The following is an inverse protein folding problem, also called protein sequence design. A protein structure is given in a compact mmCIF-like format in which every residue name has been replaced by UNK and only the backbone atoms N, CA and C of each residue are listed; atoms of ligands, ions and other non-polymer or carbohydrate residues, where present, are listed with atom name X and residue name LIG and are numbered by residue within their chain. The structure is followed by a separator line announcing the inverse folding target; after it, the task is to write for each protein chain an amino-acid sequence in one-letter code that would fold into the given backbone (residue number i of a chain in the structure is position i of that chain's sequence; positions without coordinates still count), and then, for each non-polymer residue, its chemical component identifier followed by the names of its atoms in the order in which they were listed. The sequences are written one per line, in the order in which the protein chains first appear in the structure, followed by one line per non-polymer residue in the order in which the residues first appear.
data_IF_288191522241
#
_entry.id   IF_288191522241
#
_cell.length_a   1.000
_cell.length_b   1.000
_cell.length_c   1.000
_cell.angle_alpha   90.00
_cell.angle_beta   90.00
_cell.angle_gamma   90.00
#
_symmetry.space_group_name_H-M   'P 1'
#
loop_
_entity.id
_entity.type
_entity.pdbx_description
1 polymer ?
#
# COMPACT_ATOMS: atom_id res chain seq x y z
N UNK A 1 27.80 -0.39 18.30
CA UNK A 1 28.18 -0.57 16.91
C UNK A 1 26.99 -1.74 16.32
N UNK A 2 26.28 -1.35 15.65
CA UNK A 2 25.30 -2.52 14.97
C UNK A 2 26.03 -3.30 14.28
N UNK A 3 25.61 -4.60 14.60
CA UNK A 3 25.85 -5.94 14.11
C UNK A 3 25.57 -5.77 13.13
N UNK A 4 25.96 -6.73 12.32
CA UNK A 4 24.23 -7.37 10.76
C UNK A 4 23.22 -7.24 10.51
N UNK A 5 22.35 -6.76 10.17
CA UNK A 5 20.53 -6.96 10.46
C UNK A 5 20.25 -7.55 9.23
N UNK A 6 19.82 -8.27 8.85
CA UNK A 6 19.23 -8.86 8.08
C UNK A 6 17.58 -8.91 7.76
N UNK A 7 16.67 -8.04 6.79
CA UNK A 7 15.20 -7.77 6.39
C UNK A 7 14.66 -8.21 5.71
N UNK A 8 13.65 -8.65 5.67
CA UNK A 8 12.89 -9.28 4.17
C UNK A 8 11.63 -8.49 4.12
N UNK A 9 11.27 -8.15 2.90
CA UNK A 9 9.72 -7.48 3.04
C UNK A 9 8.83 -8.22 1.70
N UNK A 10 8.25 -8.37 1.98
CA UNK A 10 6.97 -9.08 0.64
C UNK A 10 5.83 -8.05 0.75
N UNK A 11 4.91 -8.14 -0.53
CA UNK A 11 3.56 -6.66 -1.15
C UNK A 11 2.60 -7.30 -0.14
N UNK A 12 1.51 -7.03 -0.65
CA UNK A 12 0.12 -7.29 -0.04
C UNK A 12 -0.48 -8.67 0.30
N UNK A 13 -0.62 -8.77 1.33
CA UNK A 13 -1.23 -10.22 1.70
C UNK A 13 -3.09 -9.80 2.30
N UNK A 14 -3.33 -10.08 1.03
CA UNK A 14 -4.82 -10.32 0.28
C UNK A 14 -5.60 -11.71 1.17
N UNK A 15 -5.22 -12.06 2.75
CA UNK A 15 -6.04 -13.48 3.03
C UNK A 15 -7.21 -13.73 3.92
N UNK A 16 -7.91 -14.51 3.05
CA UNK A 16 -9.93 -14.26 3.18
C UNK A 16 -9.77 -15.89 4.05
N UNK A 17 -9.37 -16.67 3.76
CA UNK A 17 -9.14 -18.40 4.89
C UNK A 17 -8.17 -18.73 5.28
N UNK A 18 -8.41 -19.44 6.35
CA UNK A 18 -7.62 -20.68 7.15
C UNK A 18 -7.09 -21.44 5.95
N UNK A 19 -5.30 -21.58 6.45
CA UNK A 19 -5.00 -22.58 5.41
C UNK A 19 -5.27 -23.76 5.97
N UNK A 20 -5.33 -25.17 5.43
CA UNK A 20 -5.05 -26.13 5.41
C UNK A 20 -4.29 -26.63 6.96
N UNK A 21 -4.48 -27.60 7.80
CA UNK A 21 -3.53 -28.29 8.23
C UNK A 21 -2.19 -28.90 7.73
N UNK A 22 -1.29 -28.16 8.07
CA UNK A 22 0.16 -28.52 7.94
C UNK A 22 0.29 -27.83 6.43
N UNK A 23 -0.42 -26.44 6.42
CA UNK A 23 0.30 -25.58 4.80
C UNK A 23 -0.58 -26.12 3.67
N UNK A 24 0.16 -25.83 2.59
CA UNK A 24 -0.01 -25.83 1.15
C UNK A 24 1.28 -26.19 0.59
N UNK A 25 1.02 -26.56 -1.02
CA UNK A 25 2.16 -27.23 -1.57
C UNK A 25 3.00 -25.81 -1.54
N UNK A 26 4.23 -25.83 -1.47
CA UNK A 26 5.47 -24.88 -1.46
C UNK A 26 5.51 -24.06 -0.14
N UNK A 27 4.46 -24.21 0.59
CA UNK A 27 4.37 -23.35 2.03
C UNK A 27 5.92 -23.32 2.60
N UNK A 28 6.17 -24.48 2.83
CA UNK A 28 7.82 -24.79 3.77
C UNK A 28 8.65 -23.82 3.09
N UNK A 29 9.09 -24.13 1.60
CA UNK A 29 9.81 -23.14 0.82
C UNK A 29 10.13 -21.72 0.95
N UNK A 30 8.95 -21.38 1.11
CA UNK A 30 8.83 -19.82 1.14
C UNK A 30 8.34 -19.42 2.90
N UNK A 31 8.35 -19.87 3.70
CA UNK A 31 8.38 -19.85 5.10
C UNK A 31 10.12 -20.22 5.28
N UNK A 32 10.52 -20.67 4.60
CA UNK A 32 12.28 -20.98 4.97
C UNK A 32 12.97 -20.30 4.40
N UNK A 33 12.67 -19.94 3.31
CA UNK A 33 13.09 -18.43 2.81
C UNK A 33 12.52 -17.11 3.70
N UNK A 34 11.55 -16.65 4.29
CA UNK A 34 11.20 -15.76 4.99
C UNK A 34 11.98 -15.89 6.63
N UNK A 35 12.40 -16.62 7.23
CA UNK A 35 13.06 -17.43 8.57
C UNK A 35 14.00 -17.49 8.47
N UNK A 36 15.02 -17.12 7.42
CA UNK A 36 17.03 -16.61 6.94
C UNK A 36 16.57 -15.43 7.50
N UNK A 37 15.67 -14.36 7.79
CA UNK A 37 16.09 -13.18 8.21
C UNK A 37 15.32 -12.99 9.62
N UNK A 38 16.17 -11.65 10.31
CA UNK A 38 15.47 -11.42 11.40
C UNK A 38 14.46 -10.58 11.46
N UNK A 39 14.19 -9.38 10.53
CA UNK A 39 12.94 -8.96 10.55
C UNK A 39 12.65 -9.32 9.46
N UNK A 40 11.31 -9.07 9.32
CA UNK A 40 10.24 -10.06 8.38
C UNK A 40 8.77 -9.36 8.10
N UNK A 41 8.68 -8.45 7.07
CA UNK A 41 7.46 -7.87 7.13
C UNK A 41 6.95 -8.03 5.84
N UNK A 42 5.19 -7.67 6.32
CA UNK A 42 4.13 -7.91 5.37
C UNK A 42 3.19 -6.78 4.78
N UNK A 43 2.52 -6.29 4.11
CA UNK A 43 1.09 -6.01 4.30
C UNK A 43 -0.16 -6.65 4.84
N UNK A 44 -0.69 -6.50 5.81
CA UNK A 44 -1.93 -6.88 5.95
C UNK A 44 -3.36 -6.20 4.99
N UNK A 45 -3.28 -6.08 4.02
CA UNK A 45 -4.90 -5.70 3.00
C UNK A 45 -6.06 -6.21 3.68
N UNK A 46 -6.21 -6.09 4.79
CA UNK A 46 -7.72 -7.12 5.24
C UNK A 46 -8.22 -6.12 6.38
N UNK A 47 -9.32 -6.33 6.67
CA UNK A 47 -9.66 -5.82 8.04
C UNK A 47 -9.90 -7.62 8.86
N UNK A 48 -10.02 -7.12 10.19
CA UNK A 48 -9.52 -9.02 10.53
C UNK A 48 -10.59 -9.50 12.15
N UNK A 49 -11.54 -9.20 11.69
CA UNK A 49 -12.72 -8.80 12.89
C UNK A 49 -13.73 -10.06 12.46
N UNK A 50 -14.86 -10.96 13.19
CA UNK A 50 -16.15 -11.43 13.10
C UNK A 50 -17.28 -10.54 12.73
N UNK A 51 -17.51 -9.65 12.16
CA UNK A 51 -18.76 -8.75 11.88
C UNK A 51 -18.75 -7.46 13.04
N UNK A 52 -17.63 -7.37 13.36
CA UNK A 52 -17.87 -6.46 14.59
C UNK A 52 -17.95 -4.56 14.44
N UNK A 53 -17.97 -4.71 12.88
CA UNK A 53 -18.11 -2.95 12.52
C UNK A 53 -19.50 -3.47 11.78
N UNK A 54 -19.38 -1.75 10.37
CA UNK A 54 -20.20 -1.90 10.01
C UNK A 54 -20.05 -1.77 8.11
N UNK A 55 -19.97 -2.15 7.22
CA UNK A 55 -19.98 -2.11 5.84
C UNK A 55 -19.57 -0.74 5.68
N UNK A 56 -18.71 0.07 5.00
CA UNK A 56 -18.64 1.32 4.80
C UNK A 56 -19.32 1.50 3.48
N UNK A 57 -19.92 2.81 3.41
CA UNK A 57 -20.57 2.96 2.19
C UNK A 57 -19.27 2.82 0.57
N UNK A 58 -18.37 2.42 0.66
CA UNK A 58 -17.83 2.44 -0.05
C UNK A 58 -16.64 0.75 0.31
N UNK A 59 -15.50 0.66 -0.46
CA UNK A 59 -14.47 -0.37 0.12
C UNK A 59 -12.81 -0.25 -0.88
N UNK A 60 -12.26 -0.61 -0.90
CA UNK A 60 -11.24 -0.67 -1.42
C UNK A 60 -10.80 -1.66 -3.00
N UNK A 61 -11.95 -1.60 -3.20
CA UNK A 61 -12.28 -2.49 -3.86
C UNK A 61 -13.41 -3.87 -4.25
N UNK A 62 -13.46 -4.11 -2.69
CA UNK A 62 -14.29 -4.94 -2.59
C UNK A 62 -14.29 -5.54 -0.71
N UNK A 63 -15.14 -5.56 -0.08
CA UNK A 63 -15.07 -5.46 1.11
C UNK A 63 -14.53 -6.51 1.84
N UNK A 64 -13.39 -6.17 2.18
CA UNK A 64 -12.20 -7.51 2.60
C UNK A 64 -12.39 -7.68 4.30
N UNK A 65 -13.06 -8.63 4.82
CA UNK A 65 -12.84 -9.01 5.86
C UNK A 65 -12.50 -10.56 6.00
N UNK A 66 -11.65 -11.07 7.00
CA UNK A 66 -11.25 -12.37 7.06
C UNK A 66 -11.38 -12.58 9.04
N UNK A 67 -11.59 -14.25 8.95
CA UNK A 67 -11.60 -14.72 10.18
C UNK A 67 -10.35 -14.06 10.99
N UNK A 68 -9.93 -13.56 12.03
CA UNK A 68 -8.40 -13.08 13.12
C UNK A 68 -8.03 -14.29 12.86
N UNK A 69 -8.42 -15.61 13.16
CA UNK A 69 -7.85 -16.26 13.46
C UNK A 69 -6.44 -16.89 11.87
N UNK A 70 -6.96 -16.11 10.42
CA UNK A 70 -5.75 -15.97 9.50
C UNK A 70 -4.54 -15.22 10.02
N UNK A 71 -4.77 -13.87 10.97
CA UNK A 71 -3.47 -13.56 11.37
C UNK A 71 -2.25 -15.00 12.15
N UNK A 72 -2.77 -15.56 12.43
CA UNK A 72 -2.05 -17.11 13.22
C UNK A 72 -1.20 -17.63 11.97
N UNK A 73 -2.09 -17.52 10.34
CA UNK A 73 -1.49 -18.64 9.37
C UNK A 73 -0.27 -17.55 8.64
N UNK A 74 -0.39 -16.15 9.25
CA UNK A 74 0.30 -15.34 8.70
C UNK A 74 1.87 -15.18 9.42
N UNK A 75 1.58 -15.14 10.72
CA UNK A 75 2.47 -15.51 11.42
C UNK A 75 3.06 -16.87 11.51
N UNK A 76 2.73 -18.06 11.13
CA UNK A 76 3.05 -19.35 10.72
C UNK A 76 3.92 -18.92 9.67
N UNK A 77 4.29 -18.37 8.78
CA UNK A 77 5.42 -18.00 7.90
C UNK A 77 6.45 -17.55 9.03
N UNK A 78 6.30 -16.53 9.75
CA UNK A 78 7.31 -16.31 10.73
C UNK A 78 7.72 -14.81 11.01
N UNK A 79 6.89 -14.01 10.06
CA UNK A 79 6.37 -12.79 9.56
C UNK A 79 6.11 -11.93 11.34
N UNK A 80 6.87 -11.20 11.65
CA UNK A 80 7.22 -10.28 12.81
C UNK A 80 6.94 -8.69 12.45
N UNK A 81 6.50 -7.99 11.75
CA UNK A 81 6.29 -6.90 11.43
C UNK A 81 5.68 -6.58 10.58
N UNK A 82 4.45 -5.78 10.88
CA UNK A 82 3.03 -5.61 9.74
C UNK A 82 2.80 -4.25 9.47
N UNK A 83 2.58 -3.96 8.41
CA UNK A 83 1.49 -2.83 7.47
C UNK A 83 0.23 -2.99 8.35
N UNK A 84 -0.63 -1.92 8.41
CA UNK A 84 -2.13 -1.92 8.72
C UNK A 84 -2.82 -0.83 7.49
N UNK A 85 -2.08 0.22 6.98
CA UNK A 85 -2.45 1.17 6.67
C UNK A 85 -2.72 0.84 4.56
N UNK A 86 -3.89 0.76 4.41
CA UNK A 86 -4.34 0.46 3.06
C UNK A 86 -5.58 0.86 2.29
N UNK A 87 -6.07 0.17 1.46
CA UNK A 87 -7.54 0.95 1.18
C UNK A 87 -8.13 0.02 1.81
N UNK A 88 -8.11 -1.14 2.01
CA UNK A 88 -8.89 -2.05 2.65
C UNK A 88 -8.95 -1.89 4.69
N UNK A 89 -8.20 -0.63 4.94
CA UNK A 89 -8.17 -0.64 6.49
C UNK A 89 -9.34 -0.39 6.97
N UNK A 90 -10.35 0.33 6.24
CA UNK A 90 -11.83 0.84 6.50
C UNK A 90 -13.20 -0.01 5.84
N UNK A 91 -12.87 -0.56 5.30
CA UNK A 91 -14.28 -1.40 4.34
C UNK A 91 -15.38 -1.78 5.38
N UNK A 92 -14.76 -2.07 6.96
CA UNK A 92 -15.85 -2.41 7.79
C UNK A 92 -16.13 -1.10 8.36
N UNK A 93 -15.64 0.19 8.21
CA UNK A 93 -15.82 1.33 9.03
C UNK A 93 -14.85 1.79 10.27
N UNK A 94 -14.98 2.30 10.84
CA UNK A 94 -14.27 2.76 12.17
C UNK A 94 -14.32 1.43 13.53
N UNK A 95 -15.32 0.72 13.48
CA UNK A 95 -15.33 -0.35 14.41
C UNK A 95 -14.43 -1.95 13.52
N UNK A 96 -14.52 -1.95 12.47
CA UNK A 96 -13.63 -2.81 11.74
C UNK A 96 -12.34 -2.34 11.83
N UNK A 97 -11.75 -1.25 12.04
CA UNK A 97 -10.38 -0.72 12.68
C UNK A 97 -10.32 -1.36 13.72
N UNK A 98 -10.82 -0.63 14.65
CA UNK A 98 -10.68 -0.97 16.53
C UNK A 98 -10.84 -2.62 16.23
N UNK A 99 -11.77 -3.52 15.96
CA UNK A 99 -11.50 -4.77 16.07
C UNK A 99 -10.39 -5.47 15.37
N UNK A 100 -9.89 -5.08 14.23
CA UNK A 100 -8.40 -4.86 13.75
C UNK A 100 -7.02 -5.08 14.61
N UNK A 101 -7.25 -4.00 15.14
CA UNK A 101 -6.58 -3.17 16.33
C UNK A 101 -6.04 -4.58 17.49
N UNK A 102 -7.38 -4.73 17.92
CA UNK A 102 -7.55 -5.75 18.89
C UNK A 102 -6.92 -6.62 18.85
N UNK A 103 -7.17 -7.32 17.80
CA UNK A 103 -7.24 -9.10 17.30
C UNK A 103 -5.70 -8.78 16.72
N UNK A 104 -4.75 -7.70 16.75
CA UNK A 104 -3.35 -8.17 16.52
C UNK A 104 -2.71 -7.99 17.92
N UNK A 105 -3.23 -6.95 18.81
CA UNK A 105 -2.80 -6.74 20.01
C UNK A 105 -2.78 -8.12 20.99
N UNK A 106 -4.09 -8.52 20.67
CA UNK A 106 -4.37 -9.86 21.13
C UNK A 106 -3.15 -11.01 20.98
N UNK A 107 -2.65 -10.59 19.81
CA UNK A 107 -1.51 -11.89 19.28
C UNK A 107 -0.55 -11.25 19.68
N UNK A 108 -0.01 -10.64 20.25
CA UNK A 108 1.30 -9.74 20.50
C UNK A 108 1.97 -9.30 18.84
N UNK A 109 1.23 -9.15 18.01
CA UNK A 109 1.78 -8.59 16.55
C UNK A 109 2.21 -7.45 16.63
N UNK A 110 3.05 -6.95 15.91
CA UNK A 110 4.05 -5.73 16.01
C UNK A 110 3.58 -4.79 14.35
N UNK A 111 2.24 -4.12 14.76
CA UNK A 111 1.94 -3.14 13.56
C UNK A 111 2.11 -1.62 13.61
N UNK A 112 2.34 -1.22 12.20
CA UNK A 112 1.75 0.04 12.51
C UNK A 112 1.28 0.88 10.59
N UNK A 113 0.20 1.92 11.01
CA UNK A 113 -0.68 2.32 10.34
C UNK A 113 -2.23 2.94 10.63
N UNK A 114 -2.44 2.24 11.14
CA UNK A 114 -3.57 2.12 12.03
C UNK A 114 -3.60 2.92 13.30
N UNK A 115 -5.32 3.30 13.40
CA UNK A 115 -4.80 4.18 15.51
C UNK A 115 -6.32 3.75 15.71
N UNK A 116 -6.41 4.22 16.90
CA UNK A 116 -7.28 5.06 17.94
C UNK A 116 -7.93 6.46 17.29
N UNK A 117 -7.44 6.94 16.72
CA UNK A 117 -6.67 8.47 16.98
C UNK A 117 -5.79 8.87 15.66
N UNK A 118 -5.26 10.04 15.10
CA UNK A 118 -4.32 9.92 14.46
C UNK A 118 -2.86 10.06 14.90
N UNK A 119 -2.99 10.85 16.06
CA UNK A 119 -1.80 10.20 16.83
C UNK A 119 -0.69 8.71 16.76
N UNK A 120 -2.05 7.59 17.27
CA UNK A 120 -1.83 6.17 17.05
C UNK A 120 -1.29 5.34 15.84
N UNK A 121 -2.37 6.29 14.77
CA UNK A 121 -2.16 5.94 13.18
C UNK A 121 -0.52 6.58 13.00
N UNK A 122 -0.41 7.51 13.42
CA UNK A 122 1.19 8.11 12.93
C UNK A 122 2.37 7.52 13.41
N UNK A 123 2.13 6.97 15.52
CA UNK A 123 3.28 6.90 15.70
C UNK A 123 3.79 5.38 15.14
N UNK A 124 5.59 5.67 15.14
CA UNK A 124 6.38 3.86 14.90
C UNK A 124 5.99 2.91 15.98
N UNK A 125 5.82 1.88 15.38
CA UNK A 125 5.86 0.70 16.15
C UNK A 125 7.30 0.09 15.97
N UNK A 126 7.66 -0.36 16.97
CA UNK A 126 8.92 -1.06 17.60
C UNK A 126 9.31 -2.54 17.37
N UNK A 127 10.05 -3.06 17.09
CA UNK A 127 10.45 -4.57 17.01
C UNK A 127 11.85 -4.80 17.43
N UNK A 128 12.15 -5.26 18.43
CA UNK A 128 13.19 -6.33 19.13
C UNK A 128 14.19 -7.25 18.73
N UNK A 129 15.10 -7.41 17.81
CA UNK A 129 16.12 -8.24 17.44
C UNK A 129 17.25 -8.53 18.43
N UNK A 130 17.81 -9.89 18.24
CA UNK A 130 18.44 -9.89 19.13
C UNK A 130 19.71 -9.09 18.04
N UNK A 131 19.98 -8.18 16.93
CA UNK A 131 20.67 -7.92 16.16
C UNK A 131 21.03 -6.04 16.30
N UNK A 132 19.52 -5.39 16.92
CA UNK A 132 19.57 -4.19 17.24
C UNK A 132 17.77 -4.17 17.47
N UNK A 133 17.29 -2.65 17.23
CA UNK A 133 15.74 -2.21 17.33
C UNK A 133 15.45 -1.96 15.93
N UNK A 134 14.19 -1.65 15.19
CA UNK A 134 13.94 -1.84 14.44
C UNK A 134 12.72 -1.11 14.63
N UNK A 135 12.58 0.28 14.05
CA UNK A 135 11.27 1.08 13.54
C UNK A 135 11.10 1.18 12.63
N UNK A 136 9.38 1.43 12.60
CA UNK A 136 8.46 1.36 11.41
C UNK A 136 7.58 2.04 11.53
N UNK A 137 7.29 3.09 10.44
CA UNK A 137 6.35 4.25 10.09
C UNK A 137 5.31 3.84 8.71
N UNK A 138 3.96 3.66 8.61
CA UNK A 138 3.05 3.34 7.78
C UNK A 138 1.98 4.08 7.30
N UNK A 139 2.14 4.18 6.20
CA UNK A 139 1.08 5.21 5.24
C UNK A 139 0.25 4.64 4.36
N UNK A 140 -0.78 5.06 3.72
CA UNK A 140 -1.72 4.89 2.93
C UNK A 140 -2.11 6.11 2.02
N UNK A 141 -1.95 6.00 0.50
CA UNK A 141 -2.03 7.49 -0.11
C UNK A 141 -3.63 6.90 -0.89
N UNK A 142 -3.64 5.82 -1.23
CA UNK A 142 -5.37 5.03 -0.87
C UNK A 142 -6.14 5.18 -0.31
N UNK A 143 -7.04 5.67 -0.08
CA UNK A 143 -8.01 5.64 0.94
C UNK A 143 -9.19 6.30 0.18
N UNK A 144 -10.48 6.29 1.06
CA UNK A 144 -11.52 7.03 1.25
C UNK A 144 -11.35 8.38 2.33
N UNK A 145 -11.87 9.50 2.00
CA UNK A 145 -11.26 10.37 3.64
C UNK A 145 -12.53 10.02 4.81
N UNK A 146 -13.18 8.97 4.72
CA UNK A 146 -13.68 9.21 6.06
C UNK A 146 -12.94 8.22 7.06
N UNK A 147 -11.96 7.07 6.16
CA UNK A 147 -11.01 6.50 6.67
C UNK A 147 -9.84 6.94 7.00
N UNK A 148 -9.38 8.23 6.90
CA UNK A 148 -8.33 9.21 7.32
C UNK A 148 -8.86 8.71 9.16
N UNK A 149 -7.68 8.45 10.18
CA UNK A 149 -7.25 8.91 11.22
C UNK A 149 -7.73 10.51 11.45
N UNK A 150 -8.05 11.01 12.78
CA UNK A 150 -8.44 12.20 13.17
C UNK A 150 -7.76 12.58 14.39
N UNK A 151 -7.31 13.56 14.46
CA UNK A 151 -6.65 14.14 15.66
C UNK A 151 -7.64 14.40 17.12
N UNK A 152 -7.28 13.87 17.88
CA UNK A 152 -7.63 14.54 19.21
C UNK A 152 -7.40 15.66 19.45
N UNK A 153 -8.50 16.51 20.53
CA UNK A 153 -7.93 17.84 21.14
C UNK A 153 -8.74 17.53 22.50
N UNK A 154 -8.37 18.86 23.61
CA UNK A 154 -8.54 18.53 24.76
C UNK A 154 -9.84 18.37 25.00
N UNK A 155 -10.88 18.61 24.34
CA UNK A 155 -12.32 18.37 24.64
C UNK A 155 -13.17 17.42 23.24
N UNK A 156 -12.38 16.68 22.43
CA UNK A 156 -12.90 15.52 21.68
C UNK A 156 -12.09 14.86 21.91
N UNK A 157 -12.62 13.65 21.65
CA UNK A 157 -11.77 12.37 21.25
C UNK A 157 -11.36 12.53 19.78
N UNK A 158 -9.84 11.59 19.37
CA UNK A 158 -10.20 11.48 17.75
C UNK A 158 -10.46 10.56 17.03
N UNK A 159 -10.80 10.48 16.21
CA UNK A 159 -11.45 9.29 15.13
C UNK A 159 -10.42 8.42 15.16
N UNK A 160 -10.91 7.25 14.86
CA UNK A 160 -10.53 5.71 14.62
C UNK A 160 -10.07 5.67 12.68
N UNK A 161 -8.68 5.29 12.71
CA UNK A 161 -8.99 5.19 10.98
C UNK A 161 -6.89 4.68 10.85
N UNK A 162 -6.31 5.18 9.62
CA UNK A 162 -5.22 4.72 8.85
C UNK A 162 -4.80 6.38 8.89
N UNK A 163 -3.31 5.93 8.83
CA UNK A 163 -2.52 7.35 8.74
C UNK A 163 -2.53 7.64 7.65
N UNK A 164 -2.87 8.74 7.03
CA UNK A 164 -2.90 9.28 5.87
C UNK A 164 -1.85 9.86 4.98
N UNK A 165 -1.55 9.38 3.98
CA UNK A 165 -0.50 10.08 2.91
C UNK A 165 -1.73 10.69 1.56
N UNK A 166 -1.70 12.33 2.02
CA UNK A 166 -2.68 12.99 0.78
C UNK A 166 -1.81 13.52 -0.13
N UNK A 167 -2.32 13.88 -1.35
CA UNK A 167 -1.54 14.32 -2.86
C UNK A 167 -2.78 15.11 -3.19
N UNK A 168 -2.03 16.17 -3.98
CA UNK A 168 -2.84 17.06 -4.46
C UNK A 168 -2.03 16.64 -6.30
N UNK A 169 -3.04 16.28 -7.53
CA UNK A 169 -2.73 16.74 -8.59
C UNK A 169 -3.19 18.29 -9.26
N UNK A 170 -1.64 18.58 -9.75
CA UNK A 170 -2.10 19.77 -10.44
C UNK A 170 -2.16 19.45 -12.39
N UNK A 171 -2.47 20.22 -12.91
CA UNK A 171 -2.88 19.73 -14.33
C UNK A 171 -1.86 21.17 -15.08
N UNK A 172 -0.58 20.90 -15.00
CA UNK A 172 0.42 22.04 -15.72
C UNK A 172 -0.30 22.00 -17.90
N UNK A 173 -0.71 22.75 -18.31
CA UNK A 173 -1.44 23.10 -19.35
C UNK A 173 -1.04 24.41 -19.90
N UNK A 174 -0.88 24.41 -21.67
CA UNK A 174 -0.66 25.34 -22.41
C UNK A 174 -1.67 26.63 -22.46
N UNK A 175 -0.99 27.46 -22.76
CA UNK A 175 -1.87 28.68 -22.98
C UNK A 175 -3.26 28.64 -23.89
N UNK A 176 -2.94 27.80 -24.83
CA UNK A 176 -4.21 27.43 -25.55
C UNK A 176 -5.33 26.69 -25.09
N UNK A 177 -4.65 25.24 -23.83
CA UNK A 177 -5.45 24.83 -23.80
C UNK A 177 -6.02 25.09 -22.36
N UNK A 178 -5.34 26.33 -21.48
CA UNK A 178 -5.87 26.55 -20.43
C UNK A 178 -7.11 27.42 -20.81
N UNK A 179 -7.17 28.41 -21.98
CA UNK A 179 -8.34 29.34 -22.38
C UNK A 179 -9.27 28.46 -22.63
N UNK A 180 -9.15 27.26 -23.26
CA UNK A 180 -10.60 26.24 -23.61
C UNK A 180 -11.04 25.40 -21.86
N UNK A 181 -10.17 25.23 -21.10
CA UNK A 181 -10.66 25.15 -19.86
C UNK A 181 -11.12 25.99 -19.10
N UNK A 182 -10.87 26.92 -19.35
CA UNK A 182 -11.31 28.15 -19.01
C UNK A 182 -13.03 28.72 -19.67
N UNK A 183 -13.17 28.37 -20.43
CA UNK A 183 -14.60 28.16 -21.40
C UNK A 183 -15.02 27.45 -21.30
N UNK A 184 -14.93 26.25 -21.27
CA UNK A 184 -15.73 24.77 -20.68
C UNK A 184 -16.19 25.30 -19.30
N UNK A 185 -15.19 25.78 -18.28
CA UNK A 185 -15.77 25.98 -16.46
C UNK A 185 -16.91 27.07 -16.82
N UNK A 186 -16.81 27.99 -17.51
CA UNK A 186 -17.72 29.10 -17.78
C UNK A 186 -18.93 28.13 -18.13
N UNK A 187 -19.10 27.61 -19.18
CA UNK A 187 -20.19 26.80 -19.58
C UNK A 187 -20.76 26.18 -18.91
N UNK A 188 -19.81 25.07 -18.54
CA UNK A 188 -20.68 24.18 -17.61
C UNK A 188 -21.12 24.43 -16.17
N UNK A 189 -20.52 25.96 -15.97
CA UNK A 189 -21.04 26.51 -14.35
C UNK A 189 -20.20 24.99 -13.12
N UNK A 190 -19.32 24.22 -13.54
CA UNK A 190 -18.32 23.54 -12.72
C UNK A 190 -18.12 24.35 -11.14
N UNK A 191 -17.61 25.21 -11.59
CA UNK A 191 -17.08 26.06 -10.10
C UNK A 191 -18.04 27.13 -9.64
N UNK A 192 -19.71 26.68 -9.71
CA UNK A 192 -20.63 27.70 -9.17
C UNK A 192 -20.51 27.50 -7.67
N UNK A 193 -20.43 25.86 -6.90
CA UNK A 193 -20.51 26.50 -5.43
C UNK A 193 -19.44 26.61 -5.07
N UNK A 194 -18.27 26.60 -5.48
CA UNK A 194 -16.91 27.01 -5.43
C UNK A 194 -16.96 28.75 -5.23
N UNK A 195 -16.64 29.09 -6.26
CA UNK A 195 -17.17 30.51 -6.62
C UNK A 195 -18.73 31.22 -5.44
N UNK A 196 -19.72 30.58 -5.50
CA UNK A 196 -20.52 30.92 -4.16
C UNK A 196 -20.05 30.84 -2.75
N UNK A 197 -19.57 30.09 -2.70
CA UNK A 197 -18.02 29.71 -1.20
C UNK A 197 -17.47 30.89 -1.38
N UNK A 198 -16.63 31.01 -1.69
CA UNK A 198 -16.23 32.45 -1.85
C UNK A 198 -16.19 33.36 -1.59
N UNK A 199 -17.60 34.06 -2.47
CA UNK A 199 -18.19 34.81 -2.41
C UNK A 199 -19.05 35.29 -0.95
N UNK A 200 -19.14 34.24 -0.50
CA UNK A 200 -19.78 34.03 1.11
C UNK A 200 -19.18 33.91 2.72
N UNK A 201 -17.48 34.27 1.93
CA UNK A 201 -16.17 34.11 2.57
C UNK A 201 -16.23 32.65 3.39
N UNK A 202 -17.00 31.52 3.14
CA UNK A 202 -16.86 30.05 3.60
C UNK A 202 -15.64 30.10 3.43
N UNK A 203 -14.55 29.70 2.01
CA UNK A 203 -13.48 29.59 1.17
C UNK A 203 -12.81 30.75 0.83
N UNK A 204 -11.71 30.31 0.37
CA UNK A 204 -10.22 31.75 -0.05
C UNK A 204 -10.51 31.44 -1.37
N UNK A 205 -10.14 32.31 -1.86
CA UNK A 205 -10.52 32.45 -3.80
C UNK A 205 -9.25 31.27 -4.22
N UNK A 206 -9.16 31.09 -5.35
CA UNK A 206 -8.16 29.74 -5.70
C UNK A 206 -6.90 30.86 -6.03
N UNK A 207 -5.92 30.32 -6.07
CA UNK A 207 -4.03 31.50 -5.90
C UNK A 207 -4.21 31.57 -7.05
N UNK A 208 -3.61 32.87 -7.55
CA UNK A 208 -2.86 33.44 -8.72
C UNK A 208 -2.74 32.48 -9.24
N UNK A 209 -3.65 32.78 -10.57
CA UNK A 209 -2.53 31.65 -12.04
C UNK A 209 -3.34 30.18 -11.73
N UNK A 210 -4.01 30.25 -10.97
CA UNK A 210 -4.75 28.74 -11.00
C UNK A 210 -6.02 28.75 -11.59
N UNK A 211 -6.44 27.99 -12.55
CA UNK A 211 -7.79 27.75 -12.73
C UNK A 211 -8.60 26.91 -12.17
N UNK A 212 -9.44 26.72 -11.23
CA UNK A 212 -10.08 25.52 -10.79
C UNK A 212 -11.06 25.06 -11.80
N UNK A 213 -10.99 23.82 -11.65
CA UNK A 213 -12.23 23.31 -13.01
C UNK A 213 -12.58 21.75 -11.97
N UNK A 214 -13.61 22.35 -11.18
CA UNK A 214 -14.46 21.11 -10.13
C UNK A 214 -13.53 21.07 -8.67
N UNK A 215 -13.01 19.77 -8.81
CA UNK A 215 -12.29 19.38 -7.79
C UNK A 215 -10.83 19.03 -8.35
N UNK A 216 -10.50 19.68 -9.58
CA UNK A 216 -9.22 19.76 -10.08
C UNK A 216 -8.23 21.05 -10.49
N UNK A 217 -7.54 21.15 -10.94
CA UNK A 217 -6.46 22.38 -10.73
C UNK A 217 -5.57 22.46 -11.99
N UNK A 218 -5.68 23.59 -12.53
CA UNK A 218 -4.69 24.25 -14.26
C UNK A 218 -4.42 24.92 -13.37
N UNK A 219 -2.89 24.73 -14.19
CA UNK A 219 -1.87 25.67 -14.18
C UNK A 219 -1.21 26.58 -15.58
N UNK A 220 -1.17 27.65 -15.93
CA UNK A 220 -0.11 27.68 -17.03
C UNK A 220 1.21 27.47 -17.27
N UNK A 221 1.34 26.76 -18.15
CA UNK A 221 2.59 26.22 -18.46
C UNK A 221 2.75 26.68 -19.93
N UNK A 222 4.18 25.69 -20.17
CA UNK A 222 4.85 25.50 -21.24
C UNK A 222 4.32 24.84 -22.38
N UNK A 223 4.36 23.94 -21.71
CA UNK A 223 4.12 22.40 -22.15
C UNK A 223 2.44 21.50 -21.15
N UNK A 224 2.26 20.87 -21.88
CA UNK A 224 0.87 20.20 -20.78
C UNK A 224 1.87 18.82 -20.01
N UNK A 225 1.48 18.86 -19.15
CA UNK A 225 2.12 17.83 -18.50
C UNK A 225 0.94 17.63 -17.10
N UNK A 226 1.19 16.45 -16.02
CA UNK A 226 0.89 16.13 -15.01
C UNK A 226 1.56 16.30 -13.53
N UNK A 227 1.26 17.50 -12.59
CA UNK A 227 2.16 17.23 -11.75
C UNK A 227 1.54 16.69 -10.06
N UNK A 228 2.12 15.58 -9.34
CA UNK A 228 1.08 15.57 -8.05
C UNK A 228 2.64 15.68 -7.23
N UNK A 229 1.71 16.12 -6.13
CA UNK A 229 2.82 16.24 -4.83
C UNK A 229 1.86 16.08 -3.47
N UNK A 230 2.82 15.50 -2.27
CA UNK A 230 2.45 14.84 -1.26
C UNK A 230 1.66 16.54 -0.38
N UNK A 231 0.77 16.40 -0.08
CA UNK A 231 0.39 17.46 1.01
C UNK A 231 1.20 17.49 2.26
N UNK A 232 1.54 18.83 2.03
CA UNK A 232 2.53 19.46 3.16
C UNK A 232 2.50 18.50 4.56
N UNK A 233 1.74 19.22 5.05
CA UNK A 233 1.51 18.84 6.62
C UNK A 233 1.19 16.96 6.96
N UNK A 234 1.01 16.04 5.82
CA UNK A 234 0.99 14.92 5.79
C UNK A 234 2.67 14.36 5.72
N UNK A 235 3.68 14.94 4.81
CA UNK A 235 4.75 14.79 4.64
C UNK A 235 5.35 15.07 6.07
N UNK A 236 5.38 16.69 7.00
CA UNK A 236 5.75 17.08 7.45
C UNK A 236 5.57 16.19 8.90
N UNK A 237 4.27 15.78 9.40
CA UNK A 237 4.29 14.61 10.46
C UNK A 237 4.96 13.19 10.09
N UNK A 238 5.56 12.62 8.66
CA UNK A 238 6.20 11.73 8.60
C UNK A 238 7.62 11.37 8.67
N UNK A 239 7.51 12.72 8.42
CA UNK A 239 9.58 13.08 8.36
C UNK A 239 9.50 13.08 9.84
N UNK A 240 8.81 14.05 10.81
CA UNK A 240 8.93 14.21 12.15
C UNK A 240 9.17 12.96 13.00
N UNK A 241 8.10 11.98 12.69
CA UNK A 241 8.00 10.44 13.21
C UNK A 241 9.56 9.94 12.88
N UNK A 242 9.96 10.22 11.17
CA UNK A 242 11.26 8.96 11.18
C UNK A 242 12.11 9.95 11.92
N UNK A 243 12.19 11.25 12.25
CA UNK A 243 13.56 12.19 12.78
C UNK A 243 13.34 11.17 14.61
N UNK A 244 12.35 11.20 15.03
CA UNK A 244 12.05 10.73 16.38
C UNK A 244 12.51 9.30 16.71
N UNK A 245 11.94 8.45 15.50
CA UNK A 245 12.44 6.89 15.59
C UNK A 245 13.98 6.78 15.37
N UNK A 246 14.83 7.43 14.77
CA UNK A 246 15.99 7.31 14.17
C UNK A 246 17.11 7.77 15.79
N UNK A 247 16.15 8.24 17.17
CA UNK A 247 16.94 8.71 17.86
C UNK A 247 16.48 7.21 19.07
N UNK A 248 15.99 6.25 18.42
CA UNK A 248 15.60 5.14 19.16
C UNK A 248 15.86 3.82 18.66
N UNK A 249 15.78 3.57 17.43
CA UNK A 249 16.37 2.38 16.66
C UNK A 249 17.44 2.63 16.03
N UNK A 250 18.32 1.53 15.36
CA UNK A 250 19.06 1.14 14.85
C UNK A 250 18.89 1.34 13.23
N UNK A 251 17.91 0.73 12.61
CA UNK A 251 16.71 0.84 11.66
C UNK A 251 15.67 1.92 11.79
N UNK A 252 14.95 2.37 10.70
CA UNK A 252 13.55 2.79 10.59
C UNK A 252 13.21 2.43 9.01
N UNK A 253 12.10 1.55 9.17
CA UNK A 253 11.74 1.56 7.78
C UNK A 253 10.31 2.09 7.68
N UNK A 254 10.31 2.97 6.50
CA UNK A 254 9.10 3.25 5.74
C UNK A 254 8.19 2.27 5.08
N UNK A 255 6.33 2.17 5.55
CA UNK A 255 5.79 1.48 4.39
C UNK A 255 4.60 2.19 3.59
N UNK A 256 4.42 2.31 2.89
CA UNK A 256 3.72 3.26 2.30
C UNK A 256 2.50 2.39 1.05
N UNK A 257 1.62 2.01 1.23
CA UNK A 257 0.54 1.52 0.39
C UNK A 257 -0.23 2.86 -0.77
N UNK A 258 -0.08 2.24 -2.31
CA UNK A 258 -0.13 3.54 -2.84
C UNK A 258 -0.54 3.51 -4.36
N UNK A 259 -1.87 3.20 -4.75
CA UNK A 259 -2.08 2.82 -6.09
C UNK A 259 -1.56 3.40 -7.48
N UNK A 260 -1.32 4.83 -6.71
CA UNK A 260 -1.59 6.46 -7.78
C UNK A 260 -0.49 5.94 -8.65
N UNK A 261 -0.57 6.63 -10.11
CA UNK A 261 0.21 6.56 -11.23
C UNK A 261 -0.12 7.88 -11.50
N UNK A 262 0.69 8.31 -12.69
CA UNK A 262 0.34 9.77 -12.91
C UNK A 262 0.61 9.45 -14.59
N UNK A 263 -0.18 8.71 -15.31
CA UNK A 263 -0.50 7.91 -16.69
C UNK A 263 -1.44 6.77 -16.53
N UNK A 264 -1.18 6.21 -17.74
CA UNK A 264 -1.58 4.58 -17.71
C UNK A 264 -0.80 3.59 -17.79
N UNK A 265 0.22 3.53 -17.61
CA UNK A 265 1.23 2.84 -17.48
C UNK A 265 1.09 2.76 -15.82
N UNK A 266 0.72 1.41 -15.17
CA UNK A 266 0.83 1.23 -13.62
C UNK A 266 2.09 0.94 -13.24
N UNK A 267 2.81 0.47 -13.83
CA UNK A 267 4.24 0.37 -13.69
C UNK A 267 4.82 1.06 -12.80
N UNK A 268 4.68 2.13 -13.23
CA UNK A 268 5.32 4.06 -12.94
C UNK A 268 4.43 4.31 -11.84
N UNK A 269 5.48 5.28 -10.49
CA UNK A 269 4.17 5.26 -9.24
C UNK A 269 4.14 6.47 -9.61
N UNK A 270 3.14 7.47 -9.18
CA UNK A 270 2.95 8.72 -9.18
C UNK A 270 4.07 9.51 -8.53
N UNK A 271 4.29 10.92 -9.28
CA UNK A 271 5.70 11.56 -8.75
C UNK A 271 5.63 11.72 -7.36
N UNK A 272 4.15 12.24 -6.88
CA UNK A 272 4.20 12.36 -5.63
C UNK A 272 4.52 10.84 -4.22
N UNK A 273 4.61 9.66 -5.11
CA UNK A 273 5.13 8.94 -3.95
C UNK A 273 6.51 8.75 -4.37
N UNK A 274 7.04 9.33 -5.41
CA UNK A 274 8.98 9.17 -5.48
C UNK A 274 9.19 10.29 -4.43
N UNK A 275 8.42 11.30 -4.93
CA UNK A 275 9.08 12.10 -4.07
C UNK A 275 9.01 12.15 -2.16
N UNK A 276 7.71 11.54 -2.20
CA UNK A 276 7.47 11.07 -0.69
C UNK A 276 8.75 10.16 -0.19
N UNK A 277 9.10 9.10 -1.17
CA UNK A 277 9.64 8.15 -0.88
C UNK A 277 11.67 8.63 -0.61
N UNK A 278 11.78 9.49 -1.60
CA UNK A 278 12.92 9.77 -1.51
C UNK A 278 13.10 10.91 -0.15
N UNK A 279 12.15 11.80 0.20
CA UNK A 279 11.94 12.65 1.34
C UNK A 279 12.20 12.13 3.04
N UNK A 280 11.18 10.66 2.82
CA UNK A 280 11.28 9.52 3.98
C UNK A 280 12.76 9.03 3.95
N UNK A 281 13.87 8.76 3.03
CA UNK A 281 15.24 8.76 3.31
C UNK A 281 16.35 9.88 3.78
N UNK A 282 15.46 11.01 3.11
CA UNK A 282 16.51 12.35 3.53
C UNK A 282 16.46 12.71 4.85
N UNK A 283 14.81 12.22 5.68
CA UNK A 283 14.38 12.36 6.88
C UNK A 283 15.58 11.20 7.68
N UNK A 284 15.90 10.54 6.89
CA UNK A 284 16.67 9.41 8.21
C UNK A 284 16.04 7.55 8.04
N UNK A 285 15.17 7.41 6.88
CA UNK A 285 14.56 6.06 6.83
C UNK A 285 15.77 5.06 6.20
N UNK A 286 16.00 3.99 6.44
CA UNK A 286 17.21 3.70 6.05
C UNK A 286 16.60 2.47 4.62
N UNK A 287 15.17 2.35 4.70
CA UNK A 287 14.57 1.67 3.71
C UNK A 287 13.15 2.21 3.28
N UNK A 288 12.20 2.36 2.30
CA UNK A 288 11.14 2.48 1.81
C UNK A 288 10.35 1.18 1.17
N UNK A 289 9.00 0.65 1.60
CA UNK A 289 8.40 -0.58 1.50
C UNK A 289 7.65 -0.02 0.78
N UNK A 290 7.15 -0.18 -1.07
CA UNK A 290 6.35 -0.04 -1.03
C UNK A 290 5.19 -0.97 -1.92
N UNK A 291 3.57 -1.11 -1.58
CA UNK A 291 3.18 -2.02 -2.45
C UNK A 291 1.44 -1.49 -2.48
N UNK A 292 0.00 -1.96 -2.95
CA UNK A 292 -0.67 -1.61 -3.41
C UNK A 292 -1.13 -1.75 -5.15
N UNK A 293 -0.33 -1.76 -6.01
CA UNK A 293 -0.61 -1.51 -7.40
C UNK A 293 -0.68 -3.11 -7.68
N UNK A 294 -0.92 -3.68 -6.72
CA UNK A 294 -1.12 -5.72 -6.95
C UNK A 294 0.37 -6.12 -8.07
N UNK A 295 0.93 -5.07 -8.60
CA UNK A 295 2.25 -5.40 -8.95
C UNK A 295 3.58 -5.12 -8.82
N UNK A 296 4.45 -5.40 -9.51
CA UNK A 296 5.78 -4.99 -9.66
C UNK A 296 6.40 -3.45 -10.28
N UNK A 297 6.70 -2.68 -9.02
CA UNK A 297 7.80 -1.95 -9.69
C UNK A 297 8.81 -1.50 -9.18
N UNK A 298 9.43 -0.90 -9.86
CA UNK A 298 11.00 -0.49 -10.37
C UNK A 298 11.71 -0.40 -8.46
N UNK A 299 12.91 -0.26 -8.18
CA UNK A 299 13.83 -0.70 -7.12
C UNK A 299 14.91 0.60 -7.42
N UNK A 300 15.07 1.75 -6.92
CA UNK A 300 15.54 2.85 -6.98
C UNK A 300 16.65 2.34 -5.38
N UNK A 301 17.97 2.68 -5.04
CA UNK A 301 18.98 2.90 -4.13
C UNK A 301 19.17 4.37 -4.29
N UNK A 302 18.56 5.11 -3.41
CA UNK A 302 18.77 6.49 -3.30
C UNK A 302 19.45 6.46 -2.22
N UNK A 303 20.76 6.96 -2.13
CA UNK A 303 21.36 8.01 -1.15
C UNK A 303 21.77 6.85 -0.34
N UNK A 304 21.93 5.49 -0.53
CA UNK A 304 22.37 4.18 0.02
C UNK A 304 21.70 3.65 0.64
N UNK A 305 20.05 3.77 0.42
CA UNK A 305 18.78 3.23 0.89
C UNK A 305 18.07 2.59 -0.06
N UNK A 306 17.40 1.59 -0.17
CA UNK A 306 16.61 0.82 -0.87
C UNK A 306 14.77 1.24 -0.78
N UNK A 307 14.57 1.78 -1.94
CA UNK A 307 13.32 2.32 -2.21
C UNK A 307 12.07 0.82 -2.85
N UNK A 308 11.84 0.31 -2.55
CA UNK A 308 10.69 -1.10 -3.10
C UNK A 308 9.23 0.12 -3.66
N UNK A 309 9.58 0.20 -5.18
CA UNK A 309 8.19 0.85 -4.97
C UNK A 309 6.79 0.04 -5.19
N UNK A 310 6.82 -0.73 -5.57
CA UNK A 310 6.18 -2.21 -5.32
C UNK A 310 6.64 -3.35 -5.59
N UNK A 311 6.25 -4.73 -4.63
CA UNK A 311 6.60 -5.92 -4.46
C UNK A 311 5.65 -6.87 -4.96
N UNK A 312 4.72 -6.16 -5.08
CA UNK A 312 3.35 -7.27 -5.84
C UNK A 312 2.81 -7.24 -4.86
N UNK A 313 2.32 -8.50 -4.45
CA UNK A 313 1.20 -9.56 -4.03
C UNK A 313 2.18 -10.43 -3.64
N UNK A 314 1.94 -10.64 -2.33
CA UNK A 314 2.10 -12.18 -1.44
C UNK A 314 0.90 -12.91 -1.60
N UNK A 315 -0.22 -12.83 -0.89
CA UNK A 315 -1.03 -13.59 -0.72
C UNK A 315 -2.12 -13.09 -1.94
N UNK A 316 -3.15 -13.49 -2.35
CA UNK A 316 -3.87 -12.93 -2.99
C UNK A 316 -5.14 -13.83 -3.29
N UNK A 317 -5.89 -13.60 -2.12
CA UNK A 317 -7.57 -14.65 -2.33
C UNK A 317 -8.66 -13.89 -2.27
N UNK A 318 -8.94 -13.52 -3.14
CA UNK A 318 -9.38 -12.05 -3.95
C UNK A 318 -10.93 -12.80 -4.36
N UNK A 319 -10.88 -13.67 -5.01
CA UNK A 319 -12.05 -14.74 -5.01
C UNK A 319 -12.47 -15.72 -4.24
N UNK A 320 -12.06 -15.39 -2.66
CA UNK A 320 -12.42 -16.47 -1.88
C UNK A 320 -12.93 -15.80 -0.50
N UNK A 321 -13.41 -14.55 -0.84
CA UNK A 321 -13.89 -13.19 0.36
C UNK A 321 -15.56 -14.21 0.68
N UNK A 322 -15.38 -14.24 1.92
CA UNK A 322 -16.52 -15.06 2.49
C UNK A 322 -17.86 -14.89 2.16
N UNK A 323 -17.60 -13.65 2.90
CA UNK A 323 -18.74 -12.19 2.53
C UNK A 323 -18.94 -11.03 1.82
N UNK A 324 -20.24 -10.38 1.53
CA UNK A 324 -20.18 -9.39 0.24
C UNK A 324 -21.68 -8.80 1.21
N UNK A 325 -21.57 -7.11 1.84
CA UNK A 325 -22.81 -6.52 2.05
C UNK A 325 -23.50 -6.28 0.82
N UNK A 326 -24.89 -5.84 1.42
CA UNK A 326 -25.90 -5.31 0.53
C UNK A 326 -25.47 -4.26 -0.49
N UNK A 327 -24.61 -3.06 -0.28
CA UNK A 327 -24.43 -2.85 -1.12
C UNK A 327 -23.33 -3.51 -2.80
N UNK A 328 -22.59 -4.36 -1.92
CA UNK A 328 -21.61 -5.20 -3.07
C UNK A 328 -22.88 -5.31 -4.15
N UNK A 329 -23.99 -5.76 -3.60
CA UNK A 329 -24.98 -6.52 -4.67
C UNK A 329 -25.95 -6.07 -5.73
N UNK A 330 -26.30 -4.79 -5.10
CA UNK A 330 -27.11 -3.79 -5.72
C UNK A 330 -26.21 -3.02 -6.71
N UNK A 331 -24.92 -2.68 -6.48
CA UNK A 331 -23.85 -1.84 -7.32
C UNK A 331 -24.03 -2.49 -8.22
N UNK A 332 -23.80 -4.24 -8.41
CA UNK A 332 -23.41 -5.20 -9.91
C UNK A 332 -25.52 -6.09 -10.12
N UNK A 333 -26.09 -5.02 -9.59
CA UNK A 333 -27.89 -5.47 -10.03
C UNK A 333 -27.68 -6.76 -9.26
N UNK A 334 -27.51 -7.47 -8.71
CA UNK A 334 -27.72 -8.92 -8.44
C UNK A 334 -28.56 -9.34 -6.94
N UNK A 335 -28.94 -10.27 -6.86
CA UNK A 335 -29.95 -10.78 -6.43
C UNK A 335 -29.33 -11.09 -4.91
N UNK A 336 -30.11 -10.65 -3.72
CA UNK A 336 -29.51 -10.70 -2.71
C UNK A 336 -29.25 -12.45 -2.05
N UNK A 337 -29.87 -13.30 -2.86
CA UNK A 337 -29.96 -14.38 -2.36
C UNK A 337 -28.66 -15.26 -3.14
N UNK A 338 -27.80 -14.30 -4.17
CA UNK A 338 -27.14 -14.55 -4.88
C UNK A 338 -25.84 -15.45 -3.72
N UNK A 339 -24.63 -16.68 -4.58
CA UNK A 339 -24.37 -17.46 -3.30
C UNK A 339 -22.68 -16.13 -4.12
N UNK A 340 -21.79 -16.37 -2.61
CA UNK A 340 -20.99 -15.26 -2.66
C UNK A 340 -19.78 -15.58 -4.29
N UNK A 341 -19.54 -17.46 -4.30
CA UNK A 341 -19.00 -17.86 -5.62
C UNK A 341 -19.32 -17.33 -6.77
N UNK A 342 -20.28 -17.38 -6.65
CA UNK A 342 -21.46 -16.85 -8.36
C UNK A 342 -21.69 -15.11 -8.10
N UNK A 343 -21.17 -14.37 -6.99
CA UNK A 343 -21.34 -12.69 -7.26
C UNK A 343 -20.07 -12.78 -7.60
N UNK A 344 -18.49 -13.43 -7.29
CA UNK A 344 -17.15 -13.33 -7.69
C UNK A 344 -17.27 -13.78 -9.37
N UNK A 345 -17.78 -14.64 -9.93
CA UNK A 345 -18.31 -15.17 -11.03
C UNK A 345 -18.03 -14.00 -11.75
N UNK A 346 -19.26 -13.23 -11.74
CA UNK A 346 -20.23 -12.19 -12.65
C UNK A 346 -18.81 -11.14 -12.28
N UNK A 347 -18.44 -11.30 -11.38
CA UNK A 347 -17.79 -9.41 -11.21
C UNK A 347 -15.89 -9.86 -12.31
N UNK A 348 -16.02 -10.79 -12.21
CA UNK A 348 -15.00 -11.33 -13.21
C UNK A 348 -15.11 -11.69 -14.87
N UNK A 349 -16.57 -11.85 -14.47
CA UNK A 349 -17.08 -12.60 -15.82
C UNK A 349 -16.52 -13.88 -16.10
N UNK A 350 -16.73 -14.57 -15.02
CA UNK A 350 -16.04 -16.17 -14.81
C UNK A 350 -14.29 -15.95 -15.61
N UNK A 351 -13.52 -15.08 -15.39
CA UNK A 351 -12.16 -14.77 -15.20
C UNK A 351 -11.83 -14.64 -16.22
N UNK A 352 -12.38 -13.95 -17.22
CA UNK A 352 -12.35 -13.35 -18.40
C UNK A 352 -11.86 -11.63 -18.24
N UNK A 353 -11.99 -11.02 -17.14
CA UNK A 353 -11.76 -9.29 -17.27
C UNK A 353 -11.27 -9.10 -15.95
N UNK A 354 -11.03 -7.92 -15.29
CA UNK A 354 -9.73 -7.53 -14.23
C UNK A 354 -8.81 -8.49 -14.04
N UNK A 355 -8.43 -8.67 -12.67
CA UNK A 355 -7.54 -9.22 -12.43
C UNK A 355 -7.05 -11.17 -13.28
N UNK A 356 -8.29 -11.95 -13.60
CA UNK A 356 -8.10 -12.61 -14.28
C UNK A 356 -7.53 -12.78 -15.30
N UNK A 357 -7.04 -11.83 -16.37
CA UNK A 357 -6.81 -11.55 -17.81
C UNK A 357 -5.31 -10.69 -17.07
N UNK A 358 -4.55 -10.62 -16.21
CA UNK A 358 -3.26 -9.48 -15.61
C UNK A 358 -2.61 -10.57 -15.21
N UNK A 359 -1.60 -11.16 -15.99
CA UNK A 359 -0.73 -12.28 -15.14
C UNK A 359 0.21 -11.89 -14.50
N UNK A 360 0.42 -10.67 -14.54
CA UNK A 360 1.67 -9.49 -14.03
C UNK A 360 1.07 -9.59 -12.12
N UNK A 361 -0.18 -9.43 -12.08
CA UNK A 361 -0.72 -9.62 -10.81
C UNK A 361 -0.50 -10.97 -9.87
N UNK A 362 -0.48 -11.54 -10.45
CA UNK A 362 -0.11 -13.06 -9.98
C UNK A 362 1.26 -13.42 -9.80
N UNK A 363 2.51 -12.36 -10.19
CA UNK A 363 4.05 -12.91 -10.38
C UNK A 363 4.41 -11.62 -9.85
N UNK A 364 5.31 -11.85 -8.73
CA UNK A 364 5.56 -11.01 -7.08
C UNK A 364 7.39 -11.26 -7.05
N UNK A 365 7.94 -10.40 -6.00
CA UNK A 365 9.27 -11.07 -5.44
C UNK A 365 8.57 -11.30 -4.27
N UNK A 366 10.15 -12.21 -3.20
CA UNK A 366 10.37 -11.51 -1.70
C UNK A 366 11.67 -10.99 -1.41
N UNK A 367 11.67 -9.26 -1.50
CA UNK A 367 13.13 -8.27 -1.37
C UNK A 367 13.80 -8.73 0.06
N UNK A 368 14.70 -9.45 0.40
CA UNK A 368 15.70 -9.63 1.32
C UNK A 368 17.07 -8.78 1.42
N UNK A 369 17.24 -8.00 2.36
CA UNK A 369 18.55 -7.48 2.45
C UNK A 369 19.03 -7.26 3.71
N UNK A 370 20.34 -7.18 3.11
CA UNK A 370 21.24 -6.95 4.36
C UNK A 370 21.54 -5.53 5.09
N UNK A 371 21.91 -5.12 6.48
CA UNK A 371 22.34 -3.80 6.62
C UNK A 371 23.43 -4.09 7.56
N UNK A 372 24.72 -3.86 7.25
CA UNK A 372 25.94 -3.83 8.17
C UNK A 372 26.68 -2.54 8.26
N UNK A 373 26.78 -2.00 10.13
CA UNK A 373 27.29 -1.03 10.35
C UNK A 373 26.53 -0.01 9.57
N UNK A 374 24.93 -0.15 9.45
CA UNK A 374 24.41 1.30 9.62
C UNK A 374 24.49 0.81 7.26
N UNK A 375 24.96 0.37 6.59
CA UNK A 375 25.01 0.27 5.42
C UNK A 375 24.70 -0.50 4.82
N UNK A 376 23.41 -0.69 3.83
CA UNK A 376 22.78 -1.35 2.75
C UNK A 376 24.43 -2.10 1.95
N UNK A 377 24.23 -3.29 2.00
CA UNK A 377 25.03 -3.95 1.11
C UNK A 377 24.56 -5.38 0.22
N UNK A 378 23.41 -5.89 0.49
CA UNK A 378 23.15 -6.96 -0.73
C UNK A 378 21.84 -6.88 -0.49
N UNK A 379 20.86 -6.61 -1.31
CA UNK A 379 19.36 -7.00 -1.71
C UNK A 379 19.55 -8.86 -2.62
N UNK A 380 18.44 -9.44 -2.25
CA UNK A 380 18.22 -10.31 -2.38
C UNK A 380 16.97 -10.98 -2.88
N UNK A 381 16.54 -10.83 -4.00
CA UNK A 381 14.97 -10.92 -5.00
C UNK A 381 14.77 -12.73 -4.81
N UNK A 382 13.61 -13.16 -4.47
CA UNK A 382 12.90 -14.39 -4.40
C UNK A 382 11.54 -14.21 -5.25
N UNK A 383 11.76 -14.70 -6.56
CA UNK A 383 10.51 -14.35 -7.38
C UNK A 383 9.38 -15.64 -7.02
N UNK A 384 8.22 -14.88 -6.71
CA UNK A 384 7.02 -16.14 -6.29
C UNK A 384 6.09 -15.65 -7.12
N UNK A 385 5.30 -16.77 -7.68
CA UNK A 385 4.11 -17.41 -8.57
C UNK A 385 2.70 -17.26 -7.38
N UNK A 386 1.47 -16.31 -7.44
CA UNK A 386 0.36 -16.73 -6.77
C UNK A 386 -0.99 -17.84 -7.90
N UNK A 387 -0.18 -18.43 -8.57
CA UNK A 387 -1.01 -19.79 -9.30
C UNK A 387 -2.47 -19.04 -9.99
N UNK A 388 -2.17 -18.14 -11.09
CA UNK A 388 -2.83 -17.85 -11.67
C UNK A 388 -4.44 -18.58 -12.70
N UNK A 389 -3.72 -19.72 -13.13
CA UNK A 389 -4.21 -20.90 -13.81
C UNK A 389 -4.85 -21.92 -12.51
N UNK A 390 -4.52 -21.86 -11.26
CA UNK A 390 -4.80 -22.27 -10.52
C UNK A 390 -6.48 -22.82 -9.94
N UNK A 391 -6.61 -23.66 -9.67
CA UNK A 391 -8.67 -23.22 -9.61
C UNK A 391 -8.57 -22.64 -8.11
N UNK A 392 -9.48 -21.87 -8.03
CA UNK A 392 -9.87 -20.57 -6.48
C UNK A 392 -9.40 -20.96 -5.25
N UNK A 393 -9.76 -22.31 -4.88
CA UNK A 393 -9.03 -22.80 -3.49
C UNK A 393 -7.87 -23.14 -3.27
N UNK A 394 -7.18 -23.47 -4.41
CA UNK A 394 -5.67 -23.25 -4.57
C UNK A 394 -4.90 -21.85 -5.01
N UNK A 395 -5.79 -21.15 -5.58
CA UNK A 395 -5.27 -19.78 -6.10
C UNK A 395 -5.09 -18.73 -5.05
N UNK A 396 -3.91 -17.78 -5.42
CA UNK A 396 -3.50 -16.84 -4.50
C UNK A 396 -2.49 -16.83 -3.14
N UNK A 397 -1.95 -17.95 -3.52
CA UNK A 397 -1.05 -18.21 -2.34
C UNK A 397 0.26 -18.26 -2.79
N UNK A 398 1.47 -18.02 -2.05
CA UNK A 398 2.86 -17.67 -2.76
C UNK A 398 3.35 -18.96 -2.65
N UNK A 399 4.33 -19.69 -4.10
CA UNK A 399 4.96 -20.53 -4.29
C UNK A 399 6.20 -20.27 -4.72
N UNK A 400 7.34 -20.44 -4.32
CA UNK A 400 8.71 -19.85 -4.98
C UNK A 400 9.06 -20.89 -6.86
N UNK A 401 8.70 -19.87 -7.69
CA UNK A 401 9.35 -20.49 -8.96
C UNK A 401 10.62 -20.31 -9.55
N UNK A 402 11.38 -19.62 -8.89
CA UNK A 402 13.08 -19.50 -9.62
C UNK A 402 12.93 -18.69 -10.99
N UNK A 403 11.58 -18.32 -11.45
CA UNK A 403 11.25 -17.94 -12.62
C UNK A 403 12.38 -16.23 -12.76
N UNK A 404 13.13 -16.38 -13.65
CA UNK A 404 13.85 -15.72 -14.48
C UNK A 404 13.58 -14.67 -15.09
N UNK A 405 12.28 -14.61 -15.63
CA UNK A 405 11.90 -13.87 -16.24
C UNK A 405 11.10 -12.51 -15.49
N UNK A 406 10.39 -13.07 -14.42
CA UNK A 406 10.24 -12.05 -13.32
C UNK A 406 11.01 -11.09 -12.50
N UNK A 407 12.51 -11.80 -12.66
CA UNK A 407 13.33 -11.11 -12.50
C UNK A 407 13.78 -10.36 -13.41
N UNK A 408 14.08 -10.81 -14.79
CA UNK A 408 14.10 -9.56 -15.83
C UNK A 408 13.31 -8.34 -16.16
N UNK A 409 12.27 -8.67 -15.56
CA UNK A 409 11.22 -7.83 -15.66
C UNK A 409 11.36 -6.70 -15.10
N UNK A 410 11.18 -7.23 -13.51
CA UNK A 410 11.98 -6.65 -12.50
C UNK A 410 13.09 -5.63 -12.68
N UNK A 411 14.01 -5.95 -13.38
CA UNK A 411 15.73 -5.47 -13.59
C UNK A 411 15.17 -4.22 -14.83
N UNK A 412 13.97 -4.61 -15.65
CA UNK A 412 13.84 -3.70 -17.04
C UNK A 412 12.86 -2.59 -16.03
N UNK A 413 11.90 -2.90 -15.26
CA UNK A 413 11.39 -1.69 -14.13
C UNK A 413 12.57 -1.19 -13.50
N UNK A 414 13.27 -1.45 -12.77
CA UNK A 414 14.04 -0.63 -12.19
C UNK A 414 15.41 0.12 -12.63
N UNK A 415 15.64 -0.08 -14.09
CA UNK A 415 16.19 0.65 -14.98
C UNK A 415 16.76 2.41 -14.75
N UNK A 416 15.18 2.54 -14.95
CA UNK A 416 14.63 4.02 -14.95
C UNK A 416 15.71 4.81 -13.26
N UNK A 417 15.89 4.42 -12.58
CA UNK A 417 16.17 4.20 -11.29
C UNK A 417 17.65 4.00 -11.07
N UNK A 418 18.21 4.00 -12.04
CA UNK A 418 19.88 3.04 -12.37
C UNK A 418 20.20 2.06 -11.60
N UNK A 419 19.04 1.03 -11.13
CA UNK A 419 19.66 -0.23 -10.58
C UNK A 419 19.82 -1.47 -11.21
N UNK A 420 21.38 -1.82 -10.71
CA UNK A 420 21.53 -3.06 -11.98
C UNK A 420 21.23 -4.11 -11.51
N UNK A 421 20.79 -5.65 -11.89
CA UNK A 421 20.70 -6.36 -11.15
C UNK A 421 21.23 -7.73 -11.85
N UNK A 422 22.16 -8.82 -11.13
CA UNK A 422 22.52 -10.10 -11.59
C UNK A 422 21.59 -11.62 -10.83
N UNK A 423 21.01 -11.63 -12.70
CA UNK A 423 20.44 -12.70 -11.87
C UNK A 423 21.02 -14.02 -12.46
N UNK A 424 20.96 -14.84 -10.84
CA UNK A 424 21.41 -16.15 -11.00
C UNK A 424 20.82 -17.32 -10.47
N UNK A 425 20.82 -18.65 -10.71
CA UNK A 425 20.10 -19.74 -10.35
C UNK A 425 18.63 -19.43 -9.82
N UNK A 426 17.51 -18.18 -10.32
CA UNK A 426 16.41 -18.31 -10.04
C UNK A 426 16.18 -17.04 -8.87
N UNK A 427 17.59 -16.62 -8.44
CA UNK A 427 17.35 -15.29 -7.58
C UNK A 427 18.50 -14.23 -8.14
N UNK A 428 17.84 -13.11 -8.21
CA UNK A 428 18.32 -11.71 -8.58
C UNK A 428 19.09 -10.93 -7.04
N UNK A 429 20.19 -10.50 -7.55
CA UNK A 429 20.67 -9.82 -6.80
C UNK A 429 21.24 -8.55 -6.99
N UNK A 430 21.39 -7.34 -5.99
CA UNK A 430 21.88 -5.88 -6.22
C UNK A 430 22.84 -6.14 -4.84
N UNK A 431 24.14 -5.73 -5.62
CA UNK A 431 25.42 -5.23 -4.91
C UNK A 431 25.72 -4.06 -4.73
N UNK A 432 26.33 -3.55 -3.56
CA UNK A 432 26.57 -1.82 -3.80
C UNK A 432 28.06 -1.95 -3.50
#
# INVERSE_FOLDING_TARGET
MMKKMTLIATGDAFITRRFPEGGYEGFEQVRDVINQYDVKFSNLEMTFHNEEGYPAAFSGGTWAMADPRTLDDMRSFGFNLFNTANNHSCDYSHGGVLATIRNLEERDMIFAGTGKNLSEASKPCYLETKNGRVAMIAVSSSFHESGMAGGQSAELIGRPGLNPLRYETIYHVTKENYKKAEELAALTKINATMERSVKNGYQNPPASGTLPFGTYKFVLDEKDWIESVPFPADMERVEKEIIEAKKQADIVLVSFHGHETDGEDTTVPSMFLETFSRRCVDAGADAVIGHGPHELRGIEIYHGAPIFYSLGNFLFETETVEKQPYDAYINKKMPLDTKVGAYMDARSKNGTTGYGVLPEIWLSVMAGWTMEDGHLTEIKLYPISLGMTEKRPQKGVPVLTGDENVLSYLAELSKPYGTEMEIKDGVGTIRL
#
